data_IF_504336549552
#
_entry.id   IF_504336549552
#
_cell.length_a   1.000
_cell.length_b   1.000
_cell.length_c   1.000
_cell.angle_alpha   90.00
_cell.angle_beta   90.00
_cell.angle_gamma   90.00
#
_symmetry.space_group_name_H-M   'P 1'
#
loop_
_entity.id
_entity.type
_entity.pdbx_description
1 polymer ?
#
# COMPACT_ATOMS: atom_id res chain seq x y z
N UNK A 1 0.32 8.23 25.52
CA UNK A 1 -0.02 7.79 25.05
C UNK A 1 0.05 8.48 22.92
N UNK A 2 0.53 7.99 22.08
CA UNK A 2 0.47 8.55 20.53
C UNK A 2 0.39 7.51 20.22
N UNK A 3 -1.25 7.59 19.55
CA UNK A 3 -1.59 6.11 18.80
C UNK A 3 -0.89 6.72 17.32
N UNK A 4 -0.24 6.03 16.15
CA UNK A 4 -0.09 6.49 15.02
C UNK A 4 -1.23 6.24 14.25
N UNK A 5 -1.86 6.56 14.61
CA UNK A 5 -3.61 6.43 14.17
C UNK A 5 -4.14 6.72 11.94
N UNK A 6 -2.90 7.18 11.45
CA UNK A 6 -2.65 7.19 10.06
C UNK A 6 -1.56 7.52 9.42
N UNK A 7 -1.01 6.45 9.43
CA UNK A 7 0.51 6.83 8.57
C UNK A 7 0.17 6.40 6.92
N UNK A 8 -1.26 6.12 6.73
CA UNK A 8 -1.59 6.17 5.22
C UNK A 8 -3.35 6.50 5.43
N UNK A 9 -3.80 7.86 4.61
CA UNK A 9 -5.16 8.54 5.01
C UNK A 9 -5.86 6.75 3.84
N UNK A 10 -6.96 6.87 4.16
CA UNK A 10 -7.85 5.22 3.82
C UNK A 10 -8.20 5.89 2.25
N UNK A 11 -8.37 6.74 1.45
CA UNK A 11 -8.04 6.67 0.17
C UNK A 11 -7.19 6.54 -0.35
N UNK A 12 -5.65 6.73 0.53
CA UNK A 12 -5.04 6.10 -0.38
C UNK A 12 -3.79 5.06 -0.12
N UNK A 13 -4.76 4.46 0.80
CA UNK A 13 -5.00 2.41 1.19
C UNK A 13 -5.58 2.12 -0.12
N UNK A 14 -6.54 2.62 -0.42
CA UNK A 14 -7.87 1.97 -1.32
C UNK A 14 -6.93 1.98 -2.81
N UNK A 15 -6.39 3.23 -2.90
CA UNK A 15 -5.89 3.17 -4.34
C UNK A 15 -4.73 1.93 -4.50
N UNK A 16 -4.20 2.10 -3.25
CA UNK A 16 -2.70 0.93 -3.09
C UNK A 16 -3.01 -0.44 -3.10
N UNK A 17 -4.14 -0.83 -2.82
CA UNK A 17 -4.89 -1.61 -2.81
C UNK A 17 -5.27 -2.55 -3.79
N UNK A 18 -5.98 -1.35 -4.67
CA UNK A 18 -6.57 -1.82 -6.04
C UNK A 18 -5.02 -2.26 -7.26
N UNK A 19 -4.43 -1.41 -6.76
CA UNK A 19 -2.77 -1.45 -7.69
C UNK A 19 -2.35 -3.30 -7.51
N UNK A 20 -1.88 -3.12 -6.50
CA UNK A 20 -1.63 -4.28 -5.70
C UNK A 20 -2.69 -5.95 -6.02
N UNK A 21 -3.88 -5.66 -6.31
CA UNK A 21 -4.94 -6.91 -7.07
C UNK A 21 -4.62 -6.03 -8.12
N UNK A 22 -4.64 -5.13 -8.86
CA UNK A 22 -4.27 -5.91 -10.35
C UNK A 22 -2.82 -5.90 -10.96
N UNK A 23 -1.93 -5.49 -10.03
CA UNK A 23 -0.34 -5.76 -10.31
C UNK A 23 -0.27 -7.16 -9.77
N UNK A 24 -0.69 -7.74 -8.58
CA UNK A 24 0.14 -7.95 -7.74
C UNK A 24 1.13 -7.42 -6.71
N UNK A 25 1.28 -8.05 -5.30
CA UNK A 25 2.31 -7.98 -4.50
C UNK A 25 3.85 -7.99 -5.25
N UNK A 26 4.06 -8.39 -6.31
CA UNK A 26 5.00 -9.25 -6.49
C UNK A 26 6.20 -7.43 -6.81
N UNK A 27 5.73 -7.38 -7.34
CA UNK A 27 6.46 -5.63 -8.20
C UNK A 27 6.20 -4.33 -7.72
N UNK A 28 6.64 -4.08 -6.49
CA UNK A 28 6.76 -2.35 -6.16
C UNK A 28 7.00 -1.73 -6.97
N UNK A 29 8.14 -1.30 -7.72
CA UNK A 29 7.93 -0.60 -9.09
C UNK A 29 7.11 -0.75 -9.64
N UNK A 30 6.05 -1.33 -10.29
CA UNK A 30 4.87 -1.39 -10.95
C UNK A 30 4.01 -0.26 -10.00
N UNK A 31 3.49 -0.91 -8.75
CA UNK A 31 2.93 -0.45 -8.33
C UNK A 31 3.41 1.14 -7.47
N UNK A 32 4.82 1.48 -7.49
CA UNK A 32 4.74 2.79 -7.44
C UNK A 32 4.98 4.16 -8.70
N UNK A 33 5.14 3.38 -10.23
CA UNK A 33 4.87 3.36 -10.94
C UNK A 33 2.98 3.82 -11.69
N UNK A 34 2.14 3.06 -11.45
CA UNK A 34 1.30 3.18 -11.57
C UNK A 34 0.20 4.09 -10.09
N UNK A 35 1.06 4.46 -9.09
CA UNK A 35 0.80 5.03 -8.07
C UNK A 35 1.48 6.68 -8.29
N UNK A 36 2.29 6.98 -9.36
CA UNK A 36 2.82 7.85 -9.98
C UNK A 36 3.12 9.07 -8.97
N UNK A 37 4.46 8.99 -8.10
CA UNK A 37 5.29 9.91 -7.35
C UNK A 37 4.37 10.88 -5.99
N UNK A 38 2.90 10.16 -5.99
CA UNK A 38 1.51 10.85 -4.66
C UNK A 38 1.80 10.52 -3.50
N UNK A 39 2.60 9.14 -3.73
CA UNK A 39 2.54 8.23 -2.24
C UNK A 39 3.98 7.90 -2.14
N UNK A 40 4.41 8.29 -0.90
CA UNK A 40 5.76 7.58 -0.23
C UNK A 40 6.02 5.76 -0.29
N UNK A 41 7.19 5.12 -0.36
CA UNK A 41 7.47 4.37 -0.31
C UNK A 41 7.37 3.26 0.80
N UNK A 42 6.67 4.44 2.12
CA UNK A 42 6.61 4.06 3.23
C UNK A 42 5.15 3.27 3.76
N UNK A 43 4.15 4.65 3.04
CA UNK A 43 2.44 4.20 3.04
C UNK A 43 2.69 2.77 2.01
N UNK A 44 3.45 2.57 0.77
CA UNK A 44 3.11 1.61 0.00
C UNK A 44 3.37 0.17 0.60
N UNK A 45 4.70 0.24 1.58
CA UNK A 45 5.00 -1.08 2.24
C UNK A 45 4.02 -0.84 3.11
N UNK A 46 3.36 -0.34 4.00
CA UNK A 46 3.09 -0.59 5.09
C UNK A 46 1.44 -1.26 4.59
N UNK A 47 1.04 -0.87 3.56
CA UNK A 47 -0.52 -1.16 3.14
C UNK A 47 0.16 -2.96 2.12
N UNK A 48 1.03 -2.67 1.56
CA UNK A 48 1.52 -4.53 0.70
C UNK A 48 1.93 -4.96 2.41
N UNK A 49 2.25 -5.05 3.43
CA UNK A 49 2.64 -6.00 4.57
C UNK A 49 1.16 -6.44 5.31
N UNK A 50 0.17 -5.27 5.21
CA UNK A 50 -0.97 -5.93 5.39
C UNK A 50 -1.71 -6.23 4.73
N UNK A 51 -1.85 -6.33 2.92
CA UNK A 51 -2.05 -7.09 2.02
C UNK A 51 -1.32 -9.07 2.47
N UNK A 52 -0.20 -8.57 2.70
CA UNK A 52 0.11 -9.88 2.57
C UNK A 52 -0.15 -10.39 3.57
N UNK A 53 -0.22 -9.96 4.78
CA UNK A 53 -1.01 -10.71 6.13
C UNK A 53 -2.38 -11.31 5.69
N UNK A 54 -2.88 -10.18 5.06
CA UNK A 54 -4.43 -11.16 5.04
C UNK A 54 -4.59 -12.17 4.06
N UNK A 55 -3.45 -12.13 3.02
CA UNK A 55 -3.35 -13.07 1.99
C UNK A 55 -2.75 -14.52 2.16
N UNK A 56 -1.91 -14.70 3.26
CA UNK A 56 -1.01 -15.61 4.04
C UNK A 56 -2.07 -16.23 5.28
N UNK A 57 -2.88 -16.88 5.54
CA UNK A 57 -3.43 -17.48 6.81
C UNK A 57 -2.42 -17.89 7.86
#
# INVERSE_FOLDING_TARGET
>A
MAKSDRLVPPDRQTVIYEALEAIGGDSLRNLFDHLREAYTYDEIKIVRAIWQNEKEP
#
